data_IF_052581224949
#
_entry.id   IF_052581224949
#
_cell.length_a   1.000
_cell.length_b   1.000
_cell.length_c   1.000
_cell.angle_alpha   90.00
_cell.angle_beta   90.00
_cell.angle_gamma   90.00
#
_symmetry.space_group_name_H-M   'P 1'
#
loop_
_entity.id
_entity.type
_entity.pdbx_description
1 polymer ?
#
# COMPACT_ATOMS: atom_id res chain seq x y z
N UNK A 1 -15.57 -25.17 -15.24
CA UNK A 1 -13.89 -25.69 -14.84
C UNK A 1 -13.43 -24.19 -14.81
N UNK A 2 -12.70 -23.86 -13.74
CA UNK A 2 -12.14 -22.76 -13.37
C UNK A 2 -11.11 -22.55 -13.94
N UNK A 3 -11.21 -21.04 -14.59
CA UNK A 3 -9.61 -20.45 -15.64
C UNK A 3 -8.07 -20.13 -14.30
N UNK A 4 -7.35 -20.86 -14.71
CA UNK A 4 -5.99 -20.47 -13.51
C UNK A 4 -4.89 -19.96 -14.38
N UNK A 5 -4.67 -18.43 -14.41
CA UNK A 5 -3.49 -17.70 -14.73
C UNK A 5 -2.71 -17.28 -13.52
N UNK A 6 -1.45 -17.25 -14.32
CA UNK A 6 -0.44 -16.74 -13.51
C UNK A 6 -0.16 -15.01 -13.42
N UNK A 7 0.16 -14.69 -12.14
CA UNK A 7 0.45 -13.47 -12.25
C UNK A 7 1.71 -13.10 -11.84
N UNK A 8 2.61 -11.45 -11.99
CA UNK A 8 3.63 -11.30 -11.69
C UNK A 8 3.25 -10.88 -9.90
N UNK A 9 4.13 -11.71 -9.75
CA UNK A 9 4.70 -11.45 -7.79
C UNK A 9 5.30 -10.05 -7.90
N UNK A 10 4.95 -9.77 -6.46
CA UNK A 10 5.85 -8.06 -6.45
C UNK A 10 6.68 -8.11 -5.27
N UNK A 11 8.16 -7.73 -4.99
CA UNK A 11 8.47 -7.55 -3.99
C UNK A 11 9.16 -6.42 -3.18
N UNK A 12 9.54 -6.53 -2.22
CA UNK A 12 10.39 -4.94 -1.74
C UNK A 12 11.73 -4.44 -2.46
N UNK A 13 11.40 -3.23 -2.84
CA UNK A 13 12.69 -3.14 -3.78
C UNK A 13 14.14 -2.90 -2.50
N UNK A 14 14.49 -3.58 -2.28
CA UNK A 14 15.80 -3.59 -1.42
C UNK A 14 17.48 -2.37 -1.53
N UNK A 15 17.08 -2.02 -2.89
CA UNK A 15 18.00 -0.72 -3.21
C UNK A 15 17.76 0.18 -2.74
N UNK A 16 16.52 0.66 -2.63
CA UNK A 16 15.65 1.93 -2.38
C UNK A 16 15.78 1.97 -0.82
N UNK A 17 15.37 0.56 0.01
CA UNK A 17 15.20 0.54 1.29
C UNK A 17 16.16 -0.32 1.82
N UNK A 18 16.51 0.84 2.59
CA UNK A 18 17.73 0.56 4.36
C UNK A 18 16.86 -0.29 4.93
N UNK A 19 15.89 -0.24 5.99
CA UNK A 19 15.10 -0.74 6.71
C UNK A 19 13.46 -1.27 6.31
N UNK A 20 13.40 -2.76 6.56
CA UNK A 20 12.12 -2.78 6.14
C UNK A 20 10.88 -2.77 6.94
N UNK A 21 11.50 -2.51 8.37
CA UNK A 21 10.57 -2.01 9.52
C UNK A 21 9.74 -0.87 8.97
N UNK A 22 10.42 0.19 8.18
CA UNK A 22 9.97 1.42 7.97
C UNK A 22 9.27 1.45 6.84
N UNK A 23 9.04 0.27 5.90
CA UNK A 23 7.30 -0.01 4.73
C UNK A 23 6.40 -1.15 4.69
N UNK A 24 6.53 -1.51 6.12
CA UNK A 24 5.80 -3.03 6.32
C UNK A 24 4.87 -1.86 7.60
N UNK A 25 3.41 -2.50 7.36
CA UNK A 25 2.27 -2.20 7.97
C UNK A 25 1.70 -3.54 8.82
N UNK A 26 0.52 -3.14 9.83
CA UNK A 26 -0.29 -4.25 10.15
C UNK A 26 -1.13 -4.38 9.05
N UNK A 27 -1.92 -5.14 8.97
CA UNK A 27 -3.09 -5.82 8.01
C UNK A 27 -3.87 -4.50 7.94
N UNK A 28 -4.77 -4.39 6.76
CA UNK A 28 -5.78 -3.03 6.81
C UNK A 28 -6.84 -3.33 8.11
N UNK A 29 -7.59 -4.02 8.51
CA UNK A 29 -8.67 -4.42 9.13
C UNK A 29 -7.90 -3.65 10.62
N UNK A 30 -6.74 -4.19 10.93
CA UNK A 30 -5.85 -3.32 12.20
C UNK A 30 -5.75 -2.14 12.19
N UNK A 31 -5.35 -1.42 10.84
CA UNK A 31 -5.33 0.01 11.09
C UNK A 31 -6.10 0.93 11.24
N UNK A 32 -5.43 1.68 12.39
CA UNK A 32 -6.53 2.73 12.97
C UNK A 32 -5.78 4.31 12.11
N UNK A 33 -6.44 5.35 11.73
CA UNK A 33 -6.22 6.49 11.52
C UNK A 33 -4.97 6.87 12.35
N UNK A 34 -4.90 6.66 13.22
CA UNK A 34 -3.21 7.42 13.36
C UNK A 34 -2.35 6.50 13.18
N UNK A 35 -2.84 5.38 13.15
CA UNK A 35 -1.59 4.14 12.27
C UNK A 35 -1.26 4.32 11.27
N UNK A 36 -2.43 5.19 10.41
CA UNK A 36 -2.09 5.05 9.00
C UNK A 36 -1.28 6.15 8.45
N UNK A 37 -1.54 7.33 9.83
CA UNK A 37 -0.98 8.76 9.28
C UNK A 37 0.77 8.73 9.53
N UNK A 38 0.62 8.03 10.52
CA UNK A 38 2.45 7.59 11.45
C UNK A 38 2.90 6.31 10.46
N UNK A 39 2.29 5.69 9.45
CA UNK A 39 2.80 5.23 8.80
C UNK A 39 3.25 6.05 7.27
N UNK A 40 2.47 6.86 7.10
CA UNK A 40 2.64 7.91 5.91
C UNK A 40 4.04 8.68 6.27
N UNK A 41 4.03 9.11 7.06
CA UNK A 41 4.97 9.92 8.03
C UNK A 41 6.45 8.65 7.88
N UNK A 42 6.29 7.60 8.34
CA UNK A 42 7.14 6.55 8.34
C UNK A 42 7.90 6.52 7.40
N UNK A 43 7.64 6.44 5.87
CA UNK A 43 8.47 6.71 5.02
C UNK A 43 7.19 6.95 3.57
N UNK A 44 7.52 7.61 2.70
CA UNK A 44 7.16 8.02 1.48
C UNK A 44 6.88 6.91 0.66
N UNK A 45 7.17 5.41 0.98
CA UNK A 45 7.17 3.73 0.65
C UNK A 45 6.23 3.33 1.09
N UNK A 46 6.16 3.68 2.42
CA UNK A 46 5.32 3.25 3.17
C UNK A 46 3.65 1.76 2.21
N UNK A 47 3.78 0.54 3.00
CA UNK A 47 2.84 -0.30 2.13
C UNK A 47 1.24 0.59 2.59
N UNK A 48 1.55 0.98 3.75
CA UNK A 48 -0.18 1.40 4.03
C UNK A 48 -0.96 2.12 2.53
N UNK A 49 -0.24 3.09 1.83
CA UNK A 49 -0.41 3.58 0.32
C UNK A 49 -1.22 2.50 -0.23
N UNK A 50 -0.93 1.67 -0.34
CA UNK A 50 -1.12 0.39 -1.71
C UNK A 50 -2.48 0.20 -1.09
N UNK A 51 -2.66 -0.28 0.17
CA UNK A 51 -3.32 -1.46 0.93
C UNK A 51 -4.75 -0.81 1.50
N UNK A 52 -4.64 0.62 1.78
CA UNK A 52 -5.13 1.40 2.61
C UNK A 52 -5.41 3.17 2.16
N UNK A 53 -5.87 3.47 1.15
CA UNK A 53 -6.00 4.57 0.56
C UNK A 53 -7.84 5.47 1.24
N UNK A 54 -7.11 6.12 1.80
CA UNK A 54 -8.41 6.82 2.26
C UNK A 54 -8.69 8.43 2.24
N UNK A 55 -10.42 8.72 1.72
CA UNK A 55 -10.97 9.89 1.49
C UNK A 55 -12.20 10.39 2.25
N UNK A 56 -11.95 11.46 2.55
CA UNK A 56 -12.86 12.16 3.57
C UNK A 56 -14.64 11.87 2.63
N UNK A 57 -14.81 11.92 1.45
CA UNK A 57 -16.23 11.46 1.25
C UNK A 57 -16.55 9.91 1.48
N UNK A 58 -15.55 8.92 1.63
CA UNK A 58 -15.53 7.88 2.10
C UNK A 58 -14.93 6.75 0.86
N UNK A 59 -15.26 5.39 0.78
CA UNK A 59 -14.83 4.55 -0.20
C UNK A 59 -15.21 4.59 -1.45
N UNK A 60 -14.03 4.95 -2.58
CA UNK A 60 -14.12 4.74 -3.72
C UNK A 60 -12.95 3.98 -4.34
N UNK A 61 -13.33 2.82 -4.92
CA UNK A 61 -12.49 1.38 -5.12
C UNK A 61 -11.82 1.97 -6.52
N UNK A 62 -12.67 2.49 -7.84
CA UNK A 62 -11.95 3.18 -8.43
C UNK A 62 -10.68 4.29 -8.19
N UNK A 63 -10.77 5.34 -7.69
CA UNK A 63 -9.88 5.88 -7.49
C UNK A 63 -8.56 5.48 -6.34
N UNK A 64 -9.10 4.67 -5.17
CA UNK A 64 -8.03 4.24 -4.27
C UNK A 64 -7.30 2.61 -5.06
N UNK A 65 -7.67 2.47 -6.11
CA UNK A 65 -7.10 1.11 -6.92
C UNK A 65 -5.78 2.17 -8.09
N UNK A 66 -6.69 3.42 -8.52
CA UNK A 66 -5.68 4.27 -9.29
C UNK A 66 -4.51 5.19 -8.86
N UNK A 67 -4.91 5.13 -7.42
CA UNK A 67 -4.16 6.22 -6.73
C UNK A 67 -2.80 4.74 -5.88
N UNK A 68 -3.58 3.55 -5.33
CA UNK A 68 -2.50 2.46 -5.44
C UNK A 68 -1.67 1.92 -6.68
N UNK A 69 -2.03 1.95 -7.86
CA UNK A 69 -1.11 1.86 -8.81
C UNK A 69 -0.16 3.21 -9.19
N UNK A 70 -0.59 4.55 -8.83
CA UNK A 70 0.65 5.64 -8.71
C UNK A 70 1.62 4.99 -8.02
N UNK A 71 1.51 4.78 -6.66
CA UNK A 71 1.84 4.97 -5.61
C UNK A 71 2.99 3.52 -6.08
N UNK A 72 2.56 2.40 -6.55
CA UNK A 72 3.52 1.11 -7.04
C UNK A 72 4.21 1.68 -8.27
N UNK A 73 3.99 2.47 -9.04
CA UNK A 73 4.44 2.59 -10.27
C UNK A 73 5.75 4.14 -9.90
N UNK A 74 5.61 4.96 -8.87
CA UNK A 74 6.43 6.24 -8.49
C UNK A 74 7.28 5.69 -7.36
N UNK A 75 7.41 3.95 -7.33
CA UNK A 75 8.23 3.40 -6.08
C UNK A 75 9.73 3.08 -6.56
#
# INVERSE_FOLDING_TARGET
MPDIKSFNGIRYNLDKIENLADVVTQPYDQITDRMERGYKEKSAYNFVRLVLTKYAEGHDRQKEYADAKRFYDDW
#
